data_IF_872630208431
#
_entry.id   IF_872630208431
#
_cell.length_a   1.000
_cell.length_b   1.000
_cell.length_c   1.000
_cell.angle_alpha   90.00
_cell.angle_beta   90.00
_cell.angle_gamma   90.00
#
_symmetry.space_group_name_H-M   'P 1'
#
loop_
_entity.id
_entity.type
_entity.pdbx_description
1 polymer ?
#
# COMPACT_ATOMS: atom_id res chain seq x y z
N UNK A 1 -12.28 64.43 -4.11
CA UNK A 1 -13.41 63.34 -3.96
C UNK A 1 -11.88 61.95 -3.76
N UNK A 2 -12.00 61.72 -2.86
CA UNK A 2 -11.23 61.07 -2.36
C UNK A 2 -11.32 59.26 -2.32
N UNK A 3 -10.89 58.33 -3.15
CA UNK A 3 -11.22 57.36 -3.49
C UNK A 3 -10.41 56.05 -2.59
N UNK A 4 -10.88 55.69 -1.65
CA UNK A 4 -9.93 54.58 -0.73
C UNK A 4 -9.98 53.31 -1.70
N UNK A 5 -9.19 52.90 -2.02
CA UNK A 5 -9.05 51.42 -2.42
C UNK A 5 -8.78 50.40 -1.81
N UNK A 6 -10.01 49.91 -0.64
CA UNK A 6 -9.26 48.66 0.39
C UNK A 6 -9.42 47.54 -0.47
N UNK A 7 -8.04 47.00 -0.92
CA UNK A 7 -8.00 45.61 -1.57
C UNK A 7 -7.51 44.36 -0.80
N UNK A 8 -9.17 43.66 -0.60
CA UNK A 8 -9.08 42.72 0.41
C UNK A 8 -8.51 41.38 -0.44
N UNK A 9 -7.18 41.20 0.01
CA UNK A 9 -6.69 39.86 -0.31
C UNK A 9 -7.07 38.94 0.27
N UNK A 10 -8.11 37.52 -0.14
CA UNK A 10 -8.65 36.55 -0.10
C UNK A 10 -7.33 35.61 -0.13
N UNK A 11 -6.61 35.56 0.74
CA UNK A 11 -5.74 34.00 0.69
C UNK A 11 -6.65 32.78 0.75
N UNK A 12 -7.19 32.38 -0.67
CA UNK A 12 -7.20 30.94 -0.98
C UNK A 12 -6.00 30.02 -0.37
N UNK A 13 -6.11 29.61 1.08
CA UNK A 13 -5.30 28.60 1.56
C UNK A 13 -6.45 27.12 1.21
N UNK A 14 -5.84 27.06 -0.34
CA UNK A 14 -5.00 25.50 -0.94
C UNK A 14 -4.67 24.54 0.04
N UNK A 15 -6.09 23.58 1.00
CA UNK A 15 -5.74 22.40 1.83
C UNK A 15 -4.71 21.73 0.96
N UNK A 16 -3.88 21.56 0.29
CA UNK A 16 -3.10 20.19 -0.11
C UNK A 16 -2.99 19.07 1.08
N UNK A 17 -4.24 18.08 0.34
CA UNK A 17 -4.77 17.20 0.98
C UNK A 17 -2.82 16.14 1.37
N UNK A 18 -2.96 15.61 2.41
CA UNK A 18 -1.63 14.58 2.18
C UNK A 18 -1.92 13.70 1.16
N UNK A 19 -0.91 13.34 0.43
CA UNK A 19 -1.06 12.63 -0.46
C UNK A 19 -1.25 11.07 0.17
N UNK A 20 -2.23 10.21 -0.09
CA UNK A 20 -1.88 9.05 1.08
C UNK A 20 -1.31 8.24 0.65
N UNK A 21 -0.34 7.40 0.99
CA UNK A 21 0.60 6.55 0.55
C UNK A 21 0.85 5.40 1.50
N UNK A 22 1.22 4.07 0.61
CA UNK A 22 1.93 3.51 1.77
C UNK A 22 3.13 2.74 1.85
N UNK A 23 3.66 2.23 2.97
CA UNK A 23 5.12 1.13 2.60
C UNK A 23 4.56 0.23 2.82
N UNK A 24 5.46 -1.51 1.98
CA UNK A 24 5.07 -2.21 1.99
C UNK A 24 6.44 -2.88 2.21
N UNK A 25 6.36 -4.09 2.81
CA UNK A 25 7.66 -4.56 3.29
C UNK A 25 7.71 -6.01 3.17
N UNK A 26 8.59 -6.09 1.92
CA UNK A 26 8.78 -8.86 1.81
C UNK A 26 9.71 -9.03 2.93
N UNK A 27 9.10 -10.35 3.08
CA UNK A 27 9.79 -10.93 3.97
C UNK A 27 9.93 -12.51 3.77
N UNK A 28 10.87 -13.22 4.17
CA UNK A 28 11.15 -14.29 3.80
C UNK A 28 10.63 -15.14 4.92
N UNK A 29 10.83 -14.86 6.19
CA UNK A 29 9.89 -15.12 6.90
C UNK A 29 8.49 -15.28 6.99
N UNK A 30 7.92 -15.97 7.97
CA UNK A 30 6.02 -15.70 8.35
C UNK A 30 6.45 -14.24 9.63
N UNK A 31 5.39 -14.01 9.28
CA UNK A 31 5.02 -12.76 10.63
C UNK A 31 6.06 -11.86 10.55
N UNK A 32 6.51 -11.23 9.19
CA UNK A 32 7.36 -10.23 9.30
C UNK A 32 8.55 -10.23 9.52
N UNK A 33 9.22 -11.90 10.14
CA UNK A 33 10.52 -12.14 10.96
C UNK A 33 11.60 -11.68 9.75
N UNK A 34 12.56 -11.80 10.37
CA UNK A 34 14.07 -11.72 9.44
C UNK A 34 14.03 -10.23 8.90
N UNK A 35 15.49 -9.91 7.77
CA UNK A 35 15.04 -8.80 7.17
C UNK A 35 14.55 -8.60 6.10
N UNK A 36 13.85 -7.46 5.80
CA UNK A 36 12.94 -7.49 4.64
C UNK A 36 14.18 -7.43 3.32
N UNK A 37 13.33 -8.26 2.42
CA UNK A 37 14.27 -8.40 1.20
C UNK A 37 13.87 -7.26 -0.08
N UNK A 38 12.78 -6.80 0.65
CA UNK A 38 12.28 -5.51 -0.66
C UNK A 38 11.46 -4.72 -0.08
N UNK A 39 11.41 -3.55 -0.09
CA UNK A 39 10.23 -2.55 0.21
C UNK A 39 9.86 -1.78 -1.18
N UNK A 40 9.19 -1.30 -1.08
CA UNK A 40 8.05 -0.57 -2.14
C UNK A 40 7.33 0.52 -0.80
N UNK A 41 7.85 1.81 -1.25
CA UNK A 41 7.75 3.42 -0.96
C UNK A 41 6.61 3.69 -1.33
N UNK A 42 5.81 4.65 -1.08
CA UNK A 42 5.15 5.61 -1.53
C UNK A 42 3.91 5.04 -2.37
N UNK A 43 3.70 3.74 -2.49
CA UNK A 43 2.33 3.17 -3.17
C UNK A 43 1.23 3.81 -2.91
N UNK A 44 0.54 4.75 -4.09
CA UNK A 44 -0.60 4.93 -4.20
C UNK A 44 -1.70 4.04 -3.68
N UNK A 45 -2.68 4.46 -3.48
CA UNK A 45 -4.28 3.84 -3.02
C UNK A 45 -4.58 3.12 -4.26
N UNK A 46 -5.21 1.46 -4.40
CA UNK A 46 -5.71 1.48 -5.37
C UNK A 46 -4.81 1.04 -6.54
N UNK A 47 -3.28 0.80 -6.46
CA UNK A 47 -2.36 0.03 -7.06
C UNK A 47 -1.71 -1.05 -6.58
N UNK A 48 -1.40 -1.98 -7.51
CA UNK A 48 -1.22 -3.37 -7.29
C UNK A 48 0.40 -3.26 -7.19
N UNK A 49 0.88 -3.84 -6.04
CA UNK A 49 2.01 -3.79 -5.44
C UNK A 49 2.62 -5.65 -5.93
N UNK A 50 3.30 -5.40 -6.54
CA UNK A 50 3.82 -6.92 -7.22
C UNK A 50 5.14 -6.99 -7.39
N UNK A 51 5.79 -8.37 -7.84
CA UNK A 51 7.18 -8.48 -7.62
C UNK A 51 7.51 -8.54 -9.41
N UNK A 52 8.04 -7.75 -10.16
CA UNK A 52 7.64 -7.57 -11.66
C UNK A 52 8.57 -9.13 -12.47
N UNK A 53 9.25 -9.44 -11.92
CA UNK A 53 10.04 -10.68 -12.49
C UNK A 53 10.32 -11.97 -11.48
N UNK A 54 8.91 -12.76 -10.92
CA UNK A 54 8.19 -13.69 -10.15
C UNK A 54 8.63 -13.72 -9.08
N UNK A 55 8.90 -13.22 -7.96
CA UNK A 55 9.51 -13.05 -6.73
C UNK A 55 8.11 -12.92 -5.98
N UNK A 56 8.38 -14.03 -4.39
CA UNK A 56 7.32 -14.13 -3.61
C UNK A 56 7.77 -14.02 -2.45
N UNK A 57 6.80 -13.54 -1.28
CA UNK A 57 7.24 -13.28 -0.28
C UNK A 57 6.92 -14.10 1.02
N UNK A 58 7.14 -14.34 2.02
CA UNK A 58 6.65 -15.43 3.07
C UNK A 58 4.99 -14.50 3.75
N UNK A 59 5.34 -13.28 4.11
CA UNK A 59 4.73 -12.72 4.75
C UNK A 59 4.83 -11.11 4.16
N UNK A 60 4.30 -9.64 3.87
CA UNK A 60 4.11 -8.66 3.79
C UNK A 60 4.00 -7.70 5.35
N UNK A 61 4.70 -6.78 5.14
CA UNK A 61 4.55 -6.14 6.04
C UNK A 61 3.86 -4.71 5.54
N UNK A 62 3.50 -4.41 5.89
CA UNK A 62 2.33 -2.30 5.71
C UNK A 62 2.05 -1.70 6.28
N UNK A 63 2.10 -0.56 5.86
CA UNK A 63 2.42 0.65 7.18
C UNK A 63 1.36 1.55 5.88
N UNK A 64 0.02 2.71 6.92
CA UNK A 64 0.01 3.89 5.75
C UNK A 64 -1.09 3.27 5.35
N UNK A 65 -1.58 2.03 5.13
CA UNK A 65 -2.94 1.76 4.34
C UNK A 65 -3.98 2.30 4.71
N UNK A 66 -5.14 2.95 4.29
CA UNK A 66 -6.45 4.05 4.43
C UNK A 66 -7.29 3.45 5.04
N UNK A 67 -7.95 2.20 4.43
CA UNK A 67 -9.25 1.13 4.62
C UNK A 67 -9.22 -0.24 5.02
N UNK A 68 -8.43 -0.57 3.57
CA UNK A 68 -7.88 -2.09 3.62
C UNK A 68 -6.85 -2.55 3.01
N UNK A 69 -6.23 -3.65 2.67
CA UNK A 69 -5.27 -4.38 1.81
C UNK A 69 -6.16 -5.63 1.49
N UNK A 70 -5.70 -5.90 0.51
CA UNK A 70 -6.06 -7.73 0.27
C UNK A 70 -4.69 -8.03 -0.80
N UNK A 71 -4.47 -9.37 -0.33
CA UNK A 71 -3.10 -10.44 -0.29
C UNK A 71 -3.38 -11.34 -1.30
N UNK A 72 -2.31 -11.62 -2.31
CA UNK A 72 -2.58 -12.50 -3.49
C UNK A 72 -1.44 -13.49 -3.48
N UNK A 73 -2.00 -14.55 -3.28
CA UNK A 73 -0.58 -15.60 -3.58
C UNK A 73 -0.28 -16.04 -4.73
N UNK A 74 1.26 -16.38 -5.29
CA UNK A 74 2.07 -16.56 -6.03
C UNK A 74 1.46 -18.04 -6.77
N UNK A 75 1.92 -18.01 -8.16
CA UNK A 75 2.11 -19.21 -9.01
C UNK A 75 0.93 -19.95 -9.64
N UNK A 76 -0.14 -18.78 -9.45
CA UNK A 76 -1.73 -19.09 -10.16
C UNK A 76 -2.13 -17.51 -10.85
N UNK A 77 -3.59 -17.91 -11.11
CA UNK A 77 -4.20 -16.88 -11.56
C UNK A 77 -4.80 -15.48 -11.01
N UNK A 78 -3.95 -15.65 -9.50
CA UNK A 78 -4.05 -14.48 -8.34
C UNK A 78 -3.33 -13.61 -8.65
N UNK A 79 -1.96 -13.73 -9.52
CA UNK A 79 -0.69 -13.01 -9.72
C UNK A 79 -1.34 -11.30 -10.39
N UNK A 80 -0.75 -10.55 -9.34
CA UNK A 80 -0.55 -9.52 -10.16
C UNK A 80 -2.27 -8.78 -9.63
N UNK A 81 -2.35 -9.10 -8.26
CA UNK A 81 -3.64 -8.90 -8.09
C UNK A 81 -4.96 -8.74 -9.16
N UNK A 82 -5.00 -10.20 -9.47
CA UNK A 82 -6.07 -10.64 -10.59
C UNK A 82 -6.76 -11.89 -9.92
N UNK A 83 -8.04 -12.25 -9.85
CA UNK A 83 -8.69 -13.15 -9.75
C UNK A 83 -8.75 -14.03 -8.51
N UNK A 84 -9.09 -12.43 -7.22
CA UNK A 84 -9.15 -12.51 -6.32
C UNK A 84 -8.59 -13.09 -5.14
N UNK A 85 -8.55 -11.95 -4.11
CA UNK A 85 -7.77 -11.94 -3.03
C UNK A 85 -7.90 -13.70 -1.89
N UNK A 86 -6.55 -13.86 -1.84
CA UNK A 86 -6.55 -15.12 -0.89
C UNK A 86 -6.55 -14.25 0.87
N UNK A 87 -6.59 -13.00 0.94
CA UNK A 87 -6.42 -12.81 2.90
C UNK A 87 -6.76 -11.46 2.36
N UNK A 88 -7.54 -10.68 3.07
CA UNK A 88 -7.57 -9.32 2.99
C UNK A 88 -7.65 -8.61 4.91
N UNK A 89 -6.78 -7.82 5.24
CA UNK A 89 -7.13 -6.92 6.37
C UNK A 89 -7.18 -5.71 6.11
N UNK A 90 -7.19 -5.04 7.53
CA UNK A 90 -7.89 -3.78 7.64
C UNK A 90 -6.75 -2.67 7.88
N UNK A 91 -7.44 -1.26 7.84
CA UNK A 91 -6.01 -0.52 7.22
C UNK A 91 -5.17 0.02 8.87
N UNK A 92 -4.09 1.27 8.64
CA UNK A 92 -3.25 1.29 9.25
C UNK A 92 -1.54 0.48 9.04
N UNK A 93 -1.52 -0.01 9.67
CA UNK A 93 -0.08 -0.37 10.01
C UNK A 93 -0.51 -1.96 10.47
N UNK A 94 0.59 -3.15 9.38
CA UNK A 94 0.26 -4.50 9.88
C UNK A 94 1.26 -5.51 9.44
N UNK A 95 0.73 -6.26 9.35
CA UNK A 95 1.75 -7.97 9.20
C UNK A 95 0.27 -8.87 8.68
N UNK A 96 0.48 -9.38 7.35
CA UNK A 96 -0.18 -10.56 6.43
C UNK A 96 1.11 -11.64 6.32
N UNK A 97 0.67 -13.10 7.04
CA UNK A 97 1.37 -14.22 6.85
C UNK A 97 0.92 -15.27 5.48
N UNK A 98 1.53 -15.18 4.39
CA UNK A 98 1.07 -16.37 4.12
C UNK A 98 0.48 -17.79 4.13
N UNK A 99 -0.43 -18.45 3.67
CA UNK A 99 -0.78 -19.69 4.37
C UNK A 99 0.70 -20.70 4.40
N UNK A 100 0.52 -21.78 4.78
CA UNK A 100 1.12 -22.94 4.89
C UNK A 100 1.84 -23.28 3.25
N UNK A 101 2.52 -23.14 3.07
CA UNK A 101 3.01 -24.07 1.25
C UNK A 101 2.98 -23.55 0.54
N UNK A 102 2.37 -21.68 0.47
CA UNK A 102 2.06 -20.79 0.15
C UNK A 102 3.11 -19.49 -0.11
N UNK A 103 3.39 -18.77 -0.69
CA UNK A 103 3.87 -17.14 -0.49
C UNK A 103 3.17 -16.15 -1.08
N UNK A 104 3.05 -15.06 -0.66
CA UNK A 104 2.41 -13.71 -1.27
C UNK A 104 3.40 -13.11 -2.47
N UNK A 105 2.75 -13.01 -3.70
CA UNK A 105 3.43 -12.09 -4.74
C UNK A 105 2.83 -10.99 -4.80
N UNK A 106 1.41 -10.62 -4.45
CA UNK A 106 1.10 -9.11 -4.60
C UNK A 106 0.34 -8.65 -3.80
N UNK A 107 0.06 -7.57 -3.42
CA UNK A 107 -1.05 -6.61 -2.33
C UNK A 107 -1.56 -5.56 -3.46
N UNK A 108 -3.07 -5.19 -2.76
CA UNK A 108 -3.72 -4.06 -3.32
C UNK A 108 -4.22 -3.71 -1.84
N UNK A 109 -4.08 -2.23 -2.24
CA UNK A 109 -4.77 -1.57 -1.14
C UNK A 109 -5.64 -0.01 -1.58
N UNK A 110 -6.53 0.04 -0.26
CA UNK A 110 -7.50 1.34 -0.69
C UNK A 110 -7.67 2.38 0.28
#
# INVERSE_FOLDING_TARGET
MHFNIGLVAAALLVSASPAMSATFRFYNGADCQGGAFSVADNVPPRDCIFFPNGGSAKSIGYDGVSSEILFYLSGGPNDKCTNGAAAAAGGGSGCATAPAGFNFESAYWF
#
